data_IF_463492382782
#
_entry.id   IF_463492382782
#
_cell.length_a   1.000
_cell.length_b   1.000
_cell.length_c   1.000
_cell.angle_alpha   90.00
_cell.angle_beta   90.00
_cell.angle_gamma   90.00
#
_symmetry.space_group_name_H-M   'P 1'
#
loop_
_entity.id
_entity.type
_entity.pdbx_description
1 polymer ?
#
# COMPACT_ATOMS: atom_id res chain seq x y z
N UNK A 1 5.50 -2.32 -7.06
CA UNK A 1 4.42 -2.02 -6.07
C UNK A 1 3.09 -1.99 -6.92
N UNK A 2 2.63 -1.74 -8.29
CA UNK A 2 1.45 -2.64 -9.05
C UNK A 2 1.16 -4.09 -9.34
N UNK A 3 2.64 -4.13 -10.22
CA UNK A 3 2.80 -5.46 -10.20
C UNK A 3 3.10 -6.75 -9.38
N UNK A 4 3.95 -6.23 -8.27
CA UNK A 4 3.61 -6.54 -6.81
C UNK A 4 2.07 -7.20 -5.97
N UNK A 5 1.40 -5.94 -5.91
CA UNK A 5 -0.32 -6.48 -5.08
C UNK A 5 -0.37 -7.31 -6.27
N UNK A 6 -0.73 -7.40 -7.31
CA UNK A 6 -1.57 -8.12 -7.98
C UNK A 6 -1.12 -9.37 -7.96
N UNK A 7 -0.03 -10.03 -8.03
CA UNK A 7 0.86 -11.24 -7.59
C UNK A 7 0.71 -11.69 -6.42
N UNK A 8 0.49 -11.29 -5.30
CA UNK A 8 -0.15 -11.71 -4.36
C UNK A 8 -1.18 -12.54 -4.24
N UNK A 9 -0.62 -14.22 -3.48
CA UNK A 9 -1.57 -14.81 -3.13
C UNK A 9 -2.34 -15.09 -1.25
N UNK A 10 -3.15 -16.14 -1.64
CA UNK A 10 -3.90 -15.97 -0.23
C UNK A 10 -2.96 -16.35 0.23
N UNK A 11 -2.04 -17.55 0.29
CA UNK A 11 -1.13 -17.86 1.02
C UNK A 11 0.19 -17.39 1.50
N UNK A 12 0.30 -16.11 0.60
CA UNK A 12 1.17 -14.86 0.74
C UNK A 12 0.94 -14.01 2.25
N UNK A 13 0.07 -14.08 2.56
CA UNK A 13 -0.87 -13.53 3.94
C UNK A 13 -1.01 -14.70 5.53
N UNK A 14 0.00 -14.19 6.33
CA UNK A 14 -0.17 -14.75 7.41
C UNK A 14 -0.61 -13.53 8.78
N UNK A 15 -1.58 -14.10 9.24
CA UNK A 15 -2.62 -13.00 10.07
C UNK A 15 -2.01 -13.23 11.06
N UNK A 16 -2.01 -12.57 12.10
CA UNK A 16 -1.73 -12.66 13.42
C UNK A 16 -2.50 -11.78 14.68
N UNK A 17 -2.23 -12.01 15.90
CA UNK A 17 -3.36 -10.82 16.72
C UNK A 17 -2.09 -9.58 16.54
N UNK A 18 -3.43 -8.07 16.41
CA UNK A 18 -3.31 -7.23 15.62
C UNK A 18 -3.23 -6.75 14.10
N UNK A 19 -2.81 -7.75 13.32
CA UNK A 19 -2.16 -7.79 12.22
C UNK A 19 -2.03 -8.79 11.06
N UNK A 20 -1.26 -8.54 9.91
CA UNK A 20 -0.50 -9.32 9.07
C UNK A 20 0.71 -9.22 8.86
N UNK A 21 1.44 -10.48 8.85
CA UNK A 21 3.19 -10.66 7.83
C UNK A 21 2.53 -10.34 6.75
N UNK A 22 2.96 -10.10 5.52
CA UNK A 22 2.74 -10.42 4.11
C UNK A 22 4.15 -10.61 3.45
N UNK A 23 3.98 -11.76 2.71
CA UNK A 23 5.29 -11.60 1.99
C UNK A 23 4.77 -11.32 0.64
N UNK A 24 6.15 -10.95 0.29
CA UNK A 24 5.95 -9.90 -1.09
C UNK A 24 7.09 -10.91 -1.97
N UNK A 25 6.72 -11.78 -2.85
CA UNK A 25 8.04 -13.25 -3.40
C UNK A 25 8.48 -12.41 -4.25
N UNK A 26 8.15 -11.26 -4.98
CA UNK A 26 9.05 -10.77 -5.96
C UNK A 26 8.75 -9.87 -6.31
N UNK A 27 10.26 -8.47 -6.00
CA UNK A 27 10.15 -6.75 -6.09
C UNK A 27 11.07 -6.29 -7.30
N UNK A 28 10.54 -5.83 -8.55
CA UNK A 28 11.08 -4.98 -9.83
C UNK A 28 12.79 -4.92 -9.13
N UNK A 29 12.65 -4.60 -7.66
CA UNK A 29 14.55 -4.55 -7.43
C UNK A 29 15.19 -5.14 -6.67
N UNK A 30 14.33 -6.79 -6.44
CA UNK A 30 15.19 -7.94 -6.06
C UNK A 30 15.11 -9.09 -7.25
N UNK A 31 16.68 -8.88 -7.50
CA UNK A 31 17.10 -9.39 -8.54
C UNK A 31 17.49 -10.92 -8.13
N UNK A 32 17.38 -11.09 -6.80
CA UNK A 32 18.21 -12.45 -6.24
C UNK A 32 16.91 -13.11 -5.45
N UNK A 33 15.56 -12.66 -5.40
CA UNK A 33 14.90 -13.63 -5.52
C UNK A 33 13.85 -13.82 -4.08
N UNK A 34 15.10 -13.19 -3.10
CA UNK A 34 14.50 -13.29 -1.92
C UNK A 34 13.36 -12.98 -0.75
N UNK A 35 12.69 -12.70 -2.00
CA UNK A 35 11.22 -11.88 -1.06
C UNK A 35 11.77 -11.02 -0.48
N UNK A 36 10.43 -9.97 0.06
CA UNK A 36 10.22 -9.42 1.73
C UNK A 36 9.13 -9.12 2.06
N UNK A 37 8.90 -9.26 3.48
CA UNK A 37 7.79 -9.69 4.21
C UNK A 37 7.65 -8.12 5.05
N UNK A 38 6.47 -7.77 5.34
CA UNK A 38 5.73 -6.63 5.39
C UNK A 38 4.94 -6.87 6.62
N UNK A 39 4.63 -6.13 7.96
CA UNK A 39 3.81 -6.19 8.67
C UNK A 39 2.57 -5.42 8.42
N UNK A 40 1.49 -5.41 8.43
CA UNK A 40 0.12 -4.40 7.82
C UNK A 40 -0.59 -4.49 9.47
N UNK A 41 -1.12 -3.90 9.67
CA UNK A 41 -2.02 -3.29 10.82
C UNK A 41 -3.43 -3.76 10.49
N UNK A 42 -4.32 -4.01 11.33
CA UNK A 42 -5.43 -4.00 11.33
C UNK A 42 -6.02 -2.94 12.14
N UNK A 43 -6.46 -2.03 11.57
CA UNK A 43 -7.01 -0.48 12.20
C UNK A 43 -8.17 -0.25 12.57
N UNK A 44 -7.90 0.53 13.69
CA UNK A 44 -9.55 1.06 13.58
C UNK A 44 -10.37 1.82 13.08
N UNK A 45 -9.42 2.32 11.83
CA UNK A 45 -10.45 3.30 10.41
C UNK A 45 -9.90 2.30 9.54
N UNK A 46 -8.68 2.39 9.22
CA UNK A 46 -8.66 1.61 8.05
C UNK A 46 -8.48 -0.10 8.29
N UNK A 47 -8.99 -0.85 7.73
CA UNK A 47 -9.79 -2.47 8.26
C UNK A 47 -8.99 -3.21 6.75
N UNK A 48 -7.92 -3.01 6.46
CA UNK A 48 -7.43 -4.03 5.64
C UNK A 48 -7.14 -4.92 5.37
N UNK A 49 -7.49 -5.99 6.32
CA UNK A 49 -7.47 -7.53 6.76
C UNK A 49 -9.12 -7.64 6.99
N UNK A 50 -9.86 -7.12 7.10
CA UNK A 50 -11.09 -7.45 7.29
C UNK A 50 -11.71 -7.28 6.06
N UNK A 51 -11.10 -5.88 5.30
CA UNK A 51 -12.00 -6.02 3.55
C UNK A 51 -11.50 -6.86 2.91
N UNK A 52 -9.72 -7.61 2.62
CA UNK A 52 -9.67 -8.74 2.71
C UNK A 52 -10.38 -9.71 2.72
N UNK A 53 -10.78 -10.13 3.92
CA UNK A 53 -11.16 -11.72 4.15
C UNK A 53 -12.91 -11.20 3.50
N UNK A 54 -13.25 -10.27 3.73
CA UNK A 54 -15.10 -10.03 2.86
C UNK A 54 -14.74 -10.33 1.86
N UNK A 55 -13.84 -9.74 1.14
CA UNK A 55 -13.38 -9.87 -0.40
C UNK A 55 -13.19 -11.41 -0.76
N UNK A 56 -12.32 -12.14 0.14
CA UNK A 56 -12.44 -13.58 0.08
C UNK A 56 -13.59 -14.45 -0.25
N UNK A 57 -14.29 -13.99 1.14
CA UNK A 57 -15.98 -14.91 1.48
C UNK A 57 -16.68 -14.20 -0.11
N UNK A 58 -16.99 -12.89 -0.11
CA UNK A 58 -17.72 -12.35 -1.49
C UNK A 58 -17.28 -13.64 -2.89
N UNK A 59 -15.84 -13.56 -3.05
CA UNK A 59 -15.39 -13.94 -4.07
C UNK A 59 -15.27 -15.99 -4.46
N UNK A 60 -15.38 -16.39 -3.15
CA UNK A 60 -15.25 -17.41 -2.95
C UNK A 60 -14.09 -17.92 -2.74
N UNK A 61 -12.90 -17.26 -2.83
CA UNK A 61 -11.19 -17.68 -3.34
C UNK A 61 -11.01 -18.27 -1.53
N UNK A 62 -10.53 -19.41 -2.11
CA UNK A 62 -9.85 -19.95 -0.56
C UNK A 62 -8.21 -20.25 -1.47
N UNK A 63 -7.74 -20.45 -2.11
CA UNK A 63 -6.06 -20.15 -2.51
C UNK A 63 -6.02 -19.52 -4.22
N UNK A 64 -4.86 -19.39 -4.22
CA UNK A 64 -4.27 -18.95 -5.44
C UNK A 64 -4.13 -17.04 -5.28
N UNK A 65 -4.18 -17.13 -6.31
CA UNK A 65 -4.28 -15.00 -6.37
C UNK A 65 -5.13 -14.51 -5.60
N UNK A 66 -5.15 -13.65 -4.82
CA UNK A 66 -5.74 -12.42 -4.44
C UNK A 66 -6.99 -11.73 -5.27
N UNK A 67 -6.15 -10.98 -6.09
CA UNK A 67 -7.13 -10.15 -6.78
C UNK A 67 -6.70 -10.57 -8.25
N UNK A 68 -8.13 -10.70 -8.55
CA UNK A 68 -8.46 -11.07 -9.65
C UNK A 68 -9.34 -10.02 -10.26
N UNK A 69 -9.59 -10.11 -11.59
CA UNK A 69 -10.36 -9.71 -12.28
C UNK A 69 -12.27 -9.94 -12.08
N UNK A 70 -13.18 -9.38 -12.41
CA UNK A 70 -13.98 -9.63 -12.27
C UNK A 70 -14.89 -9.27 -13.13
N UNK A 71 -15.90 -10.30 -14.01
CA UNK A 71 -17.37 -9.98 -15.18
C UNK A 71 -17.97 -8.76 -14.37
N UNK A 72 -18.89 -8.30 -15.34
CA UNK A 72 -20.26 -7.27 -14.58
C UNK A 72 -21.03 -8.48 -13.82
N UNK A 73 -20.92 -9.45 -14.83
CA UNK A 73 -21.77 -10.98 -13.95
C UNK A 73 -21.26 -11.42 -12.71
N UNK A 74 -20.19 -10.80 -11.86
CA UNK A 74 -19.61 -11.29 -10.91
C UNK A 74 -19.06 -12.65 -10.80
N UNK A 75 -18.33 -12.66 -12.40
CA UNK A 75 -17.50 -14.24 -12.39
C UNK A 75 -16.05 -13.51 -12.44
N UNK A 76 -15.29 -14.77 -11.76
CA UNK A 76 -13.92 -14.51 -11.72
C UNK A 76 -13.33 -14.95 -13.53
N UNK A 77 -12.49 -13.75 -14.25
CA UNK A 77 -11.71 -13.65 -15.22
C UNK A 77 -10.15 -14.14 -14.77
N UNK A 78 -9.82 -14.91 -13.93
CA UNK A 78 -8.14 -14.80 -13.62
C UNK A 78 -7.83 -13.25 -12.86
N UNK A 79 -5.84 -13.37 -13.49
CA UNK A 79 -5.31 -12.26 -12.54
C UNK A 79 -5.71 -10.76 -13.12
N UNK A 80 -6.11 -9.76 -12.08
CA UNK A 80 -5.81 -8.46 -12.33
C UNK A 80 -4.84 -7.76 -12.96
N UNK A 81 -5.14 -6.81 -13.76
CA UNK A 81 -3.49 -6.25 -14.44
C UNK A 81 -2.95 -5.14 -13.60
N UNK A 82 -1.77 -5.03 -13.78
CA UNK A 82 -1.26 -4.01 -13.20
C UNK A 82 -2.15 -2.57 -13.19
N UNK A 83 -2.16 -1.81 -14.32
CA UNK A 83 -3.28 -0.87 -14.39
C UNK A 83 -4.37 -0.82 -13.91
N UNK A 84 -5.15 -1.64 -13.97
CA UNK A 84 -6.41 -1.89 -13.46
C UNK A 84 -6.58 -1.07 -11.87
N UNK A 85 -5.11 -1.89 -10.93
CA UNK A 85 -4.92 -0.90 -9.78
C UNK A 85 -5.21 0.43 -10.04
N UNK A 86 -4.16 1.26 -10.91
CA UNK A 86 -4.58 2.67 -10.67
C UNK A 86 -5.56 3.01 -10.96
N UNK A 87 -6.19 2.86 -11.84
CA UNK A 87 -7.65 3.03 -12.72
C UNK A 87 -8.82 2.91 -11.64
N UNK A 88 -8.32 1.88 -10.42
CA UNK A 88 -9.70 2.10 -8.80
C UNK A 88 -8.71 2.68 -8.30
N UNK A 89 -7.29 3.57 -8.05
CA UNK A 89 -7.60 4.36 -7.09
C UNK A 89 -8.29 5.46 -7.92
N UNK A 90 -7.95 5.92 -9.01
CA UNK A 90 -8.68 7.13 -9.65
C UNK A 90 -10.17 7.24 -9.61
N UNK A 91 -10.93 6.17 -9.58
CA UNK A 91 -12.19 6.01 -9.66
C UNK A 91 -12.62 6.14 -8.14
N UNK A 92 -11.57 5.37 -7.35
CA UNK A 92 -12.21 5.97 -5.77
C UNK A 92 -11.94 7.60 -5.45
N UNK A 93 -10.84 8.17 -5.93
CA UNK A 93 -10.30 9.15 -5.86
C UNK A 93 -11.96 10.09 -6.06
N UNK A 94 -12.04 10.19 -7.44
CA UNK A 94 -13.14 10.79 -8.38
C UNK A 94 -13.76 10.62 -7.28
N UNK A 95 -14.82 9.15 -6.73
CA UNK A 95 -15.34 8.93 -5.74
C UNK A 95 -15.52 9.99 -4.52
N UNK A 96 -14.69 10.33 -3.66
CA UNK A 96 -14.12 10.72 -2.41
C UNK A 96 -14.29 12.28 -3.35
N UNK A 97 -14.22 12.86 -4.14
CA UNK A 97 -14.45 14.40 -4.65
C UNK A 97 -13.37 15.16 -4.67
N UNK A 98 -11.92 13.78 -5.10
CA UNK A 98 -10.66 14.40 -5.60
C UNK A 98 -10.10 14.20 -7.03
N UNK A 99 -9.58 15.04 -7.68
CA UNK A 99 -9.39 14.78 -9.17
C UNK A 99 -8.57 13.94 -9.49
N UNK A 100 -9.00 13.07 -10.02
CA UNK A 100 -8.06 11.58 -10.62
C UNK A 100 -7.44 11.74 -11.27
N UNK A 101 -7.16 13.39 -11.93
CA UNK A 101 -5.79 12.94 -13.10
C UNK A 101 -4.59 13.40 -11.83
N UNK A 102 -4.98 14.07 -10.43
CA UNK A 102 -3.30 14.21 -9.60
C UNK A 102 -3.07 12.54 -9.03
N UNK A 103 -3.79 11.17 -9.15
CA UNK A 103 -3.58 10.18 -8.25
C UNK A 103 -3.39 9.02 -9.56
N UNK A 104 -2.32 8.22 -8.86
CA UNK A 104 -1.85 7.32 -10.09
C UNK A 104 -1.35 6.04 -9.25
N UNK A 105 -1.31 4.91 -9.80
CA UNK A 105 -0.79 3.59 -8.66
C UNK A 105 0.05 3.92 -7.62
N UNK A 106 1.58 4.81 -7.71
CA UNK A 106 1.88 5.36 -6.36
C UNK A 106 1.74 6.23 -5.65
N UNK A 107 0.23 6.73 -5.43
CA UNK A 107 -0.09 7.47 -5.01
C UNK A 107 -0.37 6.89 -3.51
N UNK A 108 -0.97 5.75 -3.13
CA UNK A 108 -1.07 4.96 -1.63
C UNK A 108 0.00 5.17 -1.13
N UNK A 109 1.15 4.70 -2.10
CA UNK A 109 2.95 4.75 -1.19
C UNK A 109 2.99 5.81 -1.03
N UNK A 110 2.79 7.27 -1.95
CA UNK A 110 3.63 8.21 -1.08
C UNK A 110 2.63 8.92 -0.31
N UNK A 111 1.18 8.70 -0.44
CA UNK A 111 0.00 9.12 1.00
C UNK A 111 0.28 8.44 2.14
N UNK A 112 1.31 7.01 2.55
CA UNK A 112 1.32 6.56 3.11
C UNK A 112 2.55 7.18 4.10
N UNK A 113 4.15 7.43 3.26
CA UNK A 113 4.83 7.84 3.44
C UNK A 113 5.15 9.38 3.97
N UNK A 114 3.90 10.01 3.52
CA UNK A 114 3.45 11.50 3.46
C UNK A 114 3.33 11.29 5.45
N UNK A 115 2.06 11.01 5.18
CA UNK A 115 1.13 10.67 6.72
C UNK A 115 2.06 9.80 7.77
N UNK A 116 3.22 8.95 7.26
CA UNK A 116 3.73 8.61 8.29
C UNK A 116 5.14 9.80 8.98
N UNK A 117 5.47 10.39 7.76
CA UNK A 117 6.21 11.41 8.38
C UNK A 117 5.63 12.51 9.35
N UNK A 118 4.80 12.82 8.71
CA UNK A 118 3.86 13.78 9.47
C UNK A 118 3.23 13.50 10.85
N UNK A 119 3.36 12.09 10.96
CA UNK A 119 2.70 11.51 12.13
C UNK A 119 4.41 11.49 13.06
N UNK A 120 5.23 12.13 12.74
CA UNK A 120 6.75 12.00 13.56
C UNK A 120 7.24 10.32 13.45
N UNK A 121 6.52 9.46 12.73
CA UNK A 121 6.85 8.21 12.14
C UNK A 121 9.09 8.17 12.10
N UNK A 122 9.41 7.39 12.38
CA UNK A 122 11.02 7.32 12.04
C UNK A 122 11.43 6.95 10.78
N UNK A 123 12.05 7.61 10.02
CA UNK A 123 12.27 7.32 8.66
C UNK A 123 12.65 6.17 8.06
N UNK A 124 13.60 5.47 9.27
CA UNK A 124 13.90 3.99 8.93
C UNK A 124 12.34 3.40 8.96
N UNK A 125 11.42 3.14 10.09
CA UNK A 125 10.65 2.36 10.26
C UNK A 125 9.66 2.67 8.81
N UNK A 126 9.60 3.74 8.44
CA UNK A 126 8.60 3.97 7.09
C UNK A 126 9.20 3.30 6.06
N UNK A 127 10.52 3.71 5.77
CA UNK A 127 11.72 2.82 5.23
C UNK A 127 11.26 1.35 4.98
N UNK A 128 11.19 0.68 5.89
CA UNK A 128 11.00 -0.67 5.73
C UNK A 128 9.66 -1.42 5.01
N UNK A 129 8.36 -0.36 5.47
CA UNK A 129 7.43 -0.70 5.34
C UNK A 129 7.19 -0.41 4.10
N UNK A 130 7.65 0.50 3.75
CA UNK A 130 7.04 1.20 2.41
C UNK A 130 8.20 0.66 1.26
N UNK A 131 9.60 -0.20 1.28
CA UNK A 131 10.51 -1.15 1.25
C UNK A 131 11.23 -0.06 -0.44
N UNK A 132 11.56 1.46 0.07
CA UNK A 132 12.30 2.24 -0.06
C UNK A 132 13.98 1.74 -0.23
N UNK A 133 14.75 1.56 -0.70
CA UNK A 133 16.16 0.95 -0.72
C UNK A 133 17.28 2.07 -0.30
N UNK A 134 16.28 3.66 -0.91
CA UNK A 134 17.39 4.73 -0.92
C UNK A 134 16.41 5.76 0.66
N UNK A 135 17.41 6.02 1.41
CA UNK A 135 16.42 7.43 2.49
C UNK A 135 16.72 8.60 1.75
N UNK A 136 17.34 8.67 0.69
CA UNK A 136 17.50 9.84 0.12
C UNK A 136 16.22 10.21 -0.75
N UNK A 137 15.97 8.91 -1.38
CA UNK A 137 14.43 9.51 -2.04
C UNK A 137 13.26 9.84 -0.67
N UNK A 138 13.41 9.10 0.62
CA UNK A 138 11.95 9.60 1.44
C UNK A 138 12.37 10.80 2.21
N UNK A 139 13.52 11.36 2.03
CA UNK A 139 14.05 13.05 2.72
C UNK A 139 13.12 13.80 1.88
N UNK A 140 12.87 13.80 0.57
CA UNK A 140 12.13 15.22 0.09
C UNK A 140 10.52 14.67 0.71
N UNK A 141 10.22 13.70 1.15
CA UNK A 141 8.96 13.49 1.63
C UNK A 141 8.69 13.78 2.90
N UNK A 142 9.73 13.32 3.77
CA UNK A 142 9.99 13.67 5.56
C UNK A 142 10.14 15.69 5.75
N UNK A 143 10.72 16.11 4.67
CA UNK A 143 11.35 17.51 4.61
C UNK A 143 10.25 18.39 4.14
N UNK A 144 9.14 17.42 3.19
CA UNK A 144 7.96 18.30 2.92
C UNK A 144 7.08 18.33 4.35
N UNK A 145 6.80 17.19 4.56
CA UNK A 145 5.91 16.95 5.81
C UNK A 145 6.09 17.71 7.57
N UNK A 146 7.41 17.69 7.17
CA UNK A 146 8.02 18.77 8.50
C UNK A 146 8.06 19.90 7.96
N UNK A 147 8.10 20.89 7.08
CA UNK A 147 8.33 22.24 7.18
C UNK A 147 8.51 23.40 8.05
N UNK A 148 7.15 23.17 9.07
CA UNK A 148 6.67 23.59 10.18
C UNK A 148 7.05 23.31 11.36
N UNK A 149 7.41 22.02 11.28
CA UNK A 149 7.58 21.03 12.32
C UNK A 149 8.92 21.35 12.98
N UNK A 150 9.34 21.46 13.97
CA UNK A 150 10.58 21.71 14.69
C UNK A 150 11.48 23.10 14.30
N UNK A 151 10.53 24.06 13.47
CA UNK A 151 11.00 25.29 12.60
C UNK A 151 11.94 26.11 14.01
N UNK A 152 13.25 26.64 12.84
CA UNK A 152 14.40 26.97 14.21
C UNK A 152 13.40 28.41 14.02
N UNK A 153 12.82 28.70 13.50
CA UNK A 153 12.40 30.20 13.74
C UNK A 153 11.43 30.29 14.78
N UNK A 154 10.50 29.30 15.17
CA UNK A 154 9.71 28.90 16.24
C UNK A 154 9.95 29.86 17.74
N UNK A 155 11.19 29.44 18.06
CA UNK A 155 11.72 30.39 19.01
C UNK A 155 11.78 31.97 19.14
N UNK A 156 11.48 32.47 18.07
CA UNK A 156 12.01 33.80 17.87
C UNK A 156 10.71 34.54 16.70
N UNK A 157 9.68 33.63 16.74
CA UNK A 157 8.89 34.21 16.15
C UNK A 157 6.96 34.34 17.29
#
# INVERSE_FOLDING_TARGET
MRSELVALNVSDIQEMEGGAKVTIRRSKTDQEGAGQTIGILEGSRLRPLSSVRAWLDAAQITDGLLFQRLSKAGKLLGPMTPDAIALLVKHYAKRAGFDASQFSGHSLRAGFITSGAEAGNDALRIAEVSRHKSLDVLRGYVRRANLLKDHPGASFM
#
